data_IF_263025950347
#
_entry.id   IF_263025950347
#
_cell.length_a   1.000
_cell.length_b   1.000
_cell.length_c   1.000
_cell.angle_alpha   90.00
_cell.angle_beta   90.00
_cell.angle_gamma   90.00
#
_symmetry.space_group_name_H-M   'P 1'
#
loop_
_entity.id
_entity.type
_entity.pdbx_description
1 polymer ?
#
# COMPACT_ATOMS: atom_id res chain seq x y z
N UNK A 1 16.70 12.47 -27.75
CA UNK A 1 15.96 13.00 -26.77
C UNK A 1 15.82 12.21 -25.50
N UNK A 2 16.26 12.61 -24.23
CA UNK A 2 15.89 12.14 -22.76
C UNK A 2 14.92 11.17 -22.57
N UNK A 3 13.93 11.95 -22.85
CA UNK A 3 12.27 11.51 -22.85
C UNK A 3 11.85 9.66 -22.59
N UNK A 4 12.76 9.19 -23.29
CA UNK A 4 12.75 7.22 -23.61
C UNK A 4 14.07 6.71 -22.81
N UNK A 5 13.85 6.19 -22.30
CA UNK A 5 15.07 5.27 -21.15
C UNK A 5 15.41 4.17 -22.48
N UNK A 6 16.83 4.17 -22.49
CA UNK A 6 17.07 3.01 -23.50
C UNK A 6 16.60 1.42 -23.63
N UNK A 7 16.13 1.01 -22.36
CA UNK A 7 15.74 0.03 -22.24
C UNK A 7 13.90 0.36 -23.12
N UNK A 8 13.57 0.95 -22.92
CA UNK A 8 11.69 1.59 -23.62
C UNK A 8 12.27 1.61 -25.07
N UNK A 9 13.65 1.93 -25.38
CA UNK A 9 13.81 2.14 -27.09
C UNK A 9 14.19 0.95 -27.60
N UNK A 10 14.90 0.19 -27.04
CA UNK A 10 15.13 -1.52 -27.32
C UNK A 10 14.25 -2.33 -27.43
N UNK A 11 12.95 -2.27 -26.31
CA UNK A 11 11.64 -3.03 -26.06
C UNK A 11 10.99 -2.97 -27.70
N UNK A 12 10.69 -0.99 -28.10
CA UNK A 12 10.16 -1.10 -29.06
C UNK A 12 10.49 -1.28 -30.35
N UNK A 13 11.77 -1.55 -30.48
CA UNK A 13 12.79 -1.82 -31.47
C UNK A 13 12.68 -3.31 -31.49
N UNK A 14 12.50 -4.21 -30.86
CA UNK A 14 12.66 -5.68 -30.80
C UNK A 14 11.24 -6.54 -30.63
N UNK A 15 9.99 -5.48 -30.00
CA UNK A 15 8.83 -6.08 -29.37
C UNK A 15 8.22 -7.55 -30.22
N UNK A 16 8.54 -7.18 -31.89
CA UNK A 16 8.14 -8.61 -32.28
C UNK A 16 9.22 -9.90 -32.32
N UNK A 17 10.20 -9.31 -32.25
CA UNK A 17 11.45 -10.58 -32.03
C UNK A 17 11.58 -11.55 -30.39
N UNK A 18 11.03 -12.84 -30.83
CA UNK A 18 11.22 -13.24 -29.32
C UNK A 18 12.07 -13.74 -28.75
N UNK A 19 13.14 -13.53 -29.42
CA UNK A 19 14.34 -14.29 -29.06
C UNK A 19 15.37 -12.91 -28.25
N UNK A 20 14.94 -11.56 -28.37
CA UNK A 20 15.48 -10.31 -27.68
C UNK A 20 14.45 -9.81 -26.68
N UNK A 21 12.91 -10.02 -27.03
CA UNK A 21 12.47 -9.31 -25.95
C UNK A 21 11.14 -10.46 -24.84
N UNK A 22 11.27 -10.88 -23.91
CA UNK A 22 10.32 -11.98 -23.25
C UNK A 22 9.77 -11.13 -22.65
N UNK A 23 8.73 -11.43 -21.86
CA UNK A 23 7.55 -10.39 -20.41
C UNK A 23 7.39 -12.09 -19.48
N UNK A 24 7.76 -11.82 -18.96
CA UNK A 24 7.19 -12.23 -17.40
C UNK A 24 5.96 -12.92 -17.11
N UNK A 25 5.32 -13.30 -17.25
CA UNK A 25 3.83 -13.59 -16.93
C UNK A 25 3.86 -14.42 -16.03
N UNK A 26 4.35 -15.00 -14.79
CA UNK A 26 4.44 -15.22 -13.67
C UNK A 26 5.07 -14.37 -12.72
N UNK A 27 3.78 -13.90 -11.60
CA UNK A 27 4.49 -13.71 -10.37
C UNK A 27 4.43 -14.51 -9.09
N UNK A 28 4.91 -14.68 -8.05
CA UNK A 28 4.56 -15.09 -6.79
C UNK A 28 4.78 -14.42 -5.42
N UNK A 29 4.61 -13.02 -5.28
CA UNK A 29 4.68 -12.50 -4.49
C UNK A 29 3.33 -11.47 -3.92
N UNK A 30 2.16 -11.56 -5.09
CA UNK A 30 1.13 -10.70 -4.90
C UNK A 30 0.02 -12.07 -4.54
N UNK A 31 -0.94 -11.46 -3.91
CA UNK A 31 -2.23 -11.60 -3.51
C UNK A 31 -2.77 -12.14 -5.04
N UNK A 32 -3.83 -12.63 -5.87
CA UNK A 32 -4.73 -12.50 -7.02
C UNK A 32 -5.11 -10.79 -7.26
N UNK A 33 -6.08 -10.28 -6.25
CA UNK A 33 -6.92 -9.52 -6.15
C UNK A 33 -6.28 -8.33 -5.84
N UNK A 34 -4.57 -8.06 -5.33
CA UNK A 34 -3.82 -6.97 -5.41
C UNK A 34 -3.08 -6.94 -6.86
N UNK A 35 -3.02 -7.81 -7.38
CA UNK A 35 -2.09 -8.00 -8.80
C UNK A 35 -3.07 -7.89 -10.13
N UNK A 36 -4.30 -7.65 -9.60
CA UNK A 36 -5.24 -7.39 -10.87
C UNK A 36 -4.76 -6.08 -11.50
N UNK A 37 -4.75 -4.95 -10.56
CA UNK A 37 -4.48 -3.86 -11.41
C UNK A 37 -3.29 -3.67 -12.05
N UNK A 38 -1.90 -4.21 -11.30
CA UNK A 38 -0.60 -3.96 -12.05
C UNK A 38 -0.46 -5.07 -13.51
N UNK A 39 -1.72 -6.06 -13.41
CA UNK A 39 -1.49 -6.99 -14.45
C UNK A 39 -2.61 -6.28 -16.30
N UNK A 40 -3.64 -5.68 -15.24
CA UNK A 40 -4.20 -4.37 -16.47
C UNK A 40 -3.60 -3.73 -16.86
N UNK A 41 -3.20 -2.83 -16.12
CA UNK A 41 -2.52 -1.74 -16.42
C UNK A 41 -1.06 -1.94 -17.27
N UNK A 42 0.00 -2.56 -17.10
CA UNK A 42 1.16 -3.22 -17.23
C UNK A 42 1.08 -4.67 -18.49
N UNK A 43 0.62 -5.17 -17.98
CA UNK A 43 0.99 -6.74 -18.40
C UNK A 43 -0.24 -7.00 -19.63
N UNK A 44 -1.27 -6.68 -19.57
CA UNK A 44 -1.73 -6.71 -20.95
C UNK A 44 -3.23 -7.75 -20.49
N UNK A 45 -2.61 -7.72 -18.84
CA UNK A 45 -4.31 -9.00 -18.37
C UNK A 45 -3.04 -9.98 -17.86
N UNK A 46 -2.30 -10.32 -18.80
CA UNK A 46 -1.53 -11.56 -19.26
C UNK A 46 -1.05 -11.84 -17.35
N UNK A 47 -0.46 -11.15 -16.45
CA UNK A 47 0.12 -11.90 -15.24
C UNK A 47 -0.47 -12.67 -14.40
N UNK A 48 0.07 -13.57 -14.01
CA UNK A 48 -0.72 -14.66 -13.14
C UNK A 48 -0.65 -15.27 -12.12
N UNK A 49 -0.90 -15.55 -11.53
CA UNK A 49 0.20 -15.71 -10.39
C UNK A 49 0.57 -17.55 -10.23
N UNK A 50 1.71 -17.67 -9.77
CA UNK A 50 2.35 -19.25 -9.30
C UNK A 50 1.33 -19.61 -8.24
N UNK A 51 0.46 -20.37 -8.15
CA UNK A 51 -0.64 -20.63 -7.46
C UNK A 51 0.11 -21.10 -5.68
N UNK A 52 0.42 -19.97 -5.32
CA UNK A 52 1.65 -20.22 -3.88
C UNK A 52 0.08 -19.97 -2.64
N UNK A 53 0.26 -20.75 -1.76
CA UNK A 53 -0.82 -20.70 -0.69
C UNK A 53 -0.94 -19.08 -0.38
N UNK A 54 -0.08 -17.97 -0.24
CA UNK A 54 -0.50 -16.93 0.08
C UNK A 54 -0.76 -16.17 -1.14
N UNK A 55 -1.16 -16.27 -1.60
CA UNK A 55 -1.19 -15.62 -2.77
C UNK A 55 -3.04 -16.24 -3.29
N UNK A 56 -3.73 -17.22 -2.38
CA UNK A 56 -4.74 -17.55 -2.78
C UNK A 56 -5.94 -17.76 -1.44
N UNK A 57 -4.97 -17.52 -0.26
CA UNK A 57 -5.21 -17.16 0.87
C UNK A 57 -6.80 -16.65 0.83
N UNK A 58 -7.56 -16.83 1.92
CA UNK A 58 -9.16 -15.81 1.72
C UNK A 58 -8.99 -15.05 2.44
N UNK A 59 -9.39 -13.49 2.87
CA UNK A 59 -9.89 -12.68 3.57
C UNK A 59 -10.40 -13.58 4.78
N UNK A 60 -9.36 -12.81 6.42
CA UNK A 60 -10.59 -13.47 7.81
C UNK A 60 -11.25 -12.63 7.71
N UNK A 61 -12.73 -12.68 7.78
CA UNK A 61 -13.78 -12.49 8.21
C UNK A 61 -14.90 -11.62 9.32
N UNK A 62 -13.94 -12.10 10.28
CA UNK A 62 -14.59 -12.57 11.43
C UNK A 62 -14.53 -11.80 12.86
N UNK A 63 -13.86 -10.61 12.65
CA UNK A 63 -13.61 -9.23 13.71
C UNK A 63 -14.98 -8.99 14.20
N UNK A 64 -15.03 -8.89 15.55
CA UNK A 64 -16.45 -8.22 16.05
C UNK A 64 -16.00 -6.40 15.97
N UNK A 65 -16.69 -6.54 15.24
CA UNK A 65 -16.48 -4.33 14.38
C UNK A 65 -17.14 -3.77 15.91
N UNK A 66 -18.03 -4.34 16.80
CA UNK A 66 -18.76 -3.31 17.65
C UNK A 66 -17.25 -2.89 18.82
N UNK A 67 -16.32 -3.70 18.57
CA UNK A 67 -15.53 -3.21 19.73
C UNK A 67 -14.92 -2.36 19.30
N UNK A 68 -14.89 -1.59 17.84
CA UNK A 68 -14.12 -0.58 17.63
C UNK A 68 -14.35 0.98 17.53
N UNK A 69 -15.68 1.02 18.40
CA UNK A 69 -16.00 2.40 18.41
C UNK A 69 -15.85 2.95 17.03
N UNK A 70 -15.20 4.15 16.94
CA UNK A 70 -14.97 5.23 16.08
C UNK A 70 -14.28 4.82 14.77
N UNK A 71 -13.54 3.41 14.70
CA UNK A 71 -12.64 2.88 14.23
C UNK A 71 -13.26 1.84 13.62
N UNK A 72 -14.33 1.53 13.84
CA UNK A 72 -15.59 0.21 13.09
C UNK A 72 -15.07 0.38 11.30
N UNK A 73 -15.53 1.74 10.92
CA UNK A 73 -15.39 1.75 9.59
C UNK A 73 -14.31 1.69 8.97
N UNK A 74 -13.18 1.87 9.39
CA UNK A 74 -11.65 1.29 9.20
C UNK A 74 -11.28 -0.08 9.60
N UNK A 75 -11.95 -0.59 10.25
CA UNK A 75 -12.08 -2.44 10.80
C UNK A 75 -12.94 -3.28 9.20
N UNK A 76 -14.03 -2.54 9.50
CA UNK A 76 -14.80 -2.70 8.14
C UNK A 76 -13.92 -2.96 6.74
N UNK A 77 -13.15 -1.82 6.02
CA UNK A 77 -12.51 -1.72 5.32
C UNK A 77 -10.63 -2.92 5.29
N UNK A 78 -10.22 -2.83 6.14
CA UNK A 78 -9.09 -4.14 6.52
C UNK A 78 -9.81 -5.64 6.61
N UNK A 79 -11.28 -5.67 6.89
CA UNK A 79 -10.79 -7.06 6.68
C UNK A 79 -12.37 -7.68 5.74
N UNK A 80 -12.97 -6.79 4.71
CA UNK A 80 -13.57 -6.50 3.54
C UNK A 80 -12.88 -6.50 2.08
N UNK A 81 -11.74 -6.06 2.01
CA UNK A 81 -11.42 -5.93 1.21
C UNK A 81 -9.64 -5.79 1.08
N UNK A 82 -9.11 -6.14 0.30
CA UNK A 82 -7.86 -6.53 -0.11
C UNK A 82 -7.10 -4.96 -0.72
N UNK A 83 -8.10 -4.52 -1.13
CA UNK A 83 -7.31 -3.14 -1.93
C UNK A 83 -8.30 -2.62 -1.95
N UNK A 84 -8.05 -0.88 -0.77
CA UNK A 84 -8.86 0.02 -1.01
C UNK A 84 -8.90 1.23 -1.32
N UNK A 85 -9.44 2.09 -1.95
CA UNK A 85 -9.35 3.48 -2.48
C UNK A 85 -10.11 4.25 -0.97
N UNK A 86 -9.43 5.53 -0.47
CA UNK A 86 -10.30 5.82 0.22
C UNK A 86 -9.94 7.38 0.02
N UNK A 87 -10.83 8.09 -0.58
CA UNK A 87 -10.74 9.07 -0.67
C UNK A 87 -10.92 10.74 0.71
N UNK A 88 -10.50 11.27 0.29
CA UNK A 88 -10.00 12.20 2.00
C UNK A 88 -10.14 13.38 1.23
N UNK A 89 -11.18 14.28 1.73
CA UNK A 89 -11.79 15.66 1.38
C UNK A 89 -10.48 16.72 1.97
N UNK A 90 -9.90 17.47 1.40
CA UNK A 90 -9.41 18.34 1.88
C UNK A 90 -9.92 19.40 2.23
N UNK A 91 -9.68 19.84 3.21
CA UNK A 91 -11.11 20.94 4.30
C UNK A 91 -9.96 22.35 3.47
N UNK A 92 -10.05 22.86 3.43
CA UNK A 92 -9.58 24.52 2.68
C UNK A 92 -9.20 24.79 3.42
N UNK A 93 -8.90 24.78 5.25
CA UNK A 93 -8.40 25.41 6.02
C UNK A 93 -6.65 24.97 6.53
N UNK A 94 -6.74 23.69 5.77
CA UNK A 94 -5.30 22.82 6.33
C UNK A 94 -3.96 22.62 5.22
N UNK A 95 -4.52 23.16 4.03
CA UNK A 95 -3.52 22.91 2.83
C UNK A 95 -2.29 24.47 2.34
N UNK A 96 -1.56 23.97 3.56
CA UNK A 96 -0.07 24.89 3.39
C UNK A 96 0.70 24.24 2.16
N UNK A 97 -0.21 24.92 1.14
CA UNK A 97 0.44 24.67 -0.29
C UNK A 97 1.83 24.60 -0.69
N UNK A 98 2.77 25.43 0.44
CA UNK A 98 4.29 25.06 0.45
C UNK A 98 5.18 23.61 0.50
N UNK A 99 4.35 23.12 1.28
CA UNK A 99 5.08 21.64 2.40
C UNK A 99 5.10 20.51 2.02
N UNK A 100 3.86 20.09 0.79
CA UNK A 100 3.71 18.61 0.40
C UNK A 100 2.86 17.95 1.76
N UNK A 101 2.41 18.35 2.55
CA UNK A 101 1.41 17.80 3.87
C UNK A 101 0.35 17.45 3.42
N UNK A 102 -0.67 16.93 4.10
CA UNK A 102 -1.90 16.29 3.77
C UNK A 102 -2.13 15.91 5.39
N UNK A 103 -2.46 16.83 6.53
CA UNK A 103 -2.86 16.88 7.55
C UNK A 103 -4.13 15.65 8.12
N UNK A 104 -5.40 15.81 7.21
CA UNK A 104 -6.48 14.66 6.89
C UNK A 104 -5.80 13.55 6.45
N UNK A 105 -5.09 12.98 5.13
CA UNK A 105 -4.55 11.90 4.74
C UNK A 105 -4.02 11.25 6.32
N UNK A 106 -2.92 12.14 6.96
CA UNK A 106 -2.19 11.65 8.06
C UNK A 106 -2.78 10.68 9.22
N UNK A 107 -4.20 11.56 9.77
CA UNK A 107 -5.69 11.42 10.49
C UNK A 107 -5.74 9.91 9.78
N UNK A 108 -6.04 10.00 9.14
CA UNK A 108 -6.77 8.26 7.98
C UNK A 108 -5.80 7.37 8.16
N UNK A 109 -4.73 7.58 8.13
CA UNK A 109 -3.37 6.99 7.96
C UNK A 109 -3.05 6.35 9.88
N UNK A 110 -2.89 7.09 10.01
CA UNK A 110 -3.16 6.76 11.89
C UNK A 110 -4.13 5.97 12.15
N UNK A 111 -5.73 6.23 11.98
CA UNK A 111 -6.88 5.23 12.12
C UNK A 111 -6.33 3.59 11.77
N UNK A 112 -6.58 4.17 10.35
CA UNK A 112 -5.71 2.83 9.94
C UNK A 112 -4.75 1.94 10.31
N UNK A 113 -3.71 2.63 11.39
CA UNK A 113 -2.60 1.63 11.58
C UNK A 113 -2.92 1.47 13.15
N UNK A 114 -3.76 2.57 13.46
CA UNK A 114 -4.27 1.74 14.89
C UNK A 114 -5.19 0.51 14.63
N UNK A 115 -6.21 0.85 13.54
CA UNK A 115 -6.88 -0.07 13.39
C UNK A 115 -6.27 -1.65 13.19
N UNK A 116 -5.34 -1.52 12.21
CA UNK A 116 -4.65 -2.76 11.71
C UNK A 116 -3.91 -3.85 13.25
N UNK A 117 -3.38 -2.56 13.56
CA UNK A 117 -2.69 -2.72 15.39
C UNK A 117 -3.58 -3.95 15.73
N UNK A 118 -4.85 -3.12 16.66
CA UNK A 118 -6.18 -4.23 17.02
C UNK A 118 -6.64 -5.40 16.23
N UNK A 119 -6.74 -5.32 15.32
CA UNK A 119 -7.39 -6.56 14.17
C UNK A 119 -6.43 -7.56 14.90
N UNK A 120 -4.71 -7.51 14.76
CA UNK A 120 -3.62 -8.36 14.71
C UNK A 120 -2.65 -8.15 15.98
N UNK A 121 -3.10 -7.36 16.88
CA UNK A 121 -2.24 -7.71 17.95
C UNK A 121 -1.40 -8.87 18.91
N UNK A 122 -2.38 -10.07 19.26
CA UNK A 122 -1.46 -10.67 19.21
C UNK A 122 -0.67 -11.48 18.59
N UNK A 123 -0.13 -11.24 17.09
CA UNK A 123 0.97 -11.56 16.70
C UNK A 123 1.26 -10.29 15.29
N UNK A 124 1.06 -8.90 16.06
CA UNK A 124 1.71 -8.10 15.30
C UNK A 124 3.31 -7.36 15.19
N UNK A 125 4.01 -7.27 14.24
CA UNK A 125 5.42 -7.36 14.59
C UNK A 125 5.44 -5.88 13.39
N UNK A 126 6.04 -4.86 13.99
CA UNK A 126 5.92 -3.70 13.56
C UNK A 126 7.04 -3.67 12.43
N UNK A 127 7.94 -4.56 11.68
CA UNK A 127 8.73 -4.49 10.67
C UNK A 127 7.71 -5.30 9.98
N UNK A 128 6.81 -6.38 9.83
CA UNK A 128 6.53 -7.49 9.02
C UNK A 128 4.59 -7.12 9.12
N UNK A 129 3.86 -7.17 9.80
CA UNK A 129 3.01 -6.68 9.51
C UNK A 129 2.44 -5.19 9.31
N UNK A 130 3.03 -4.17 9.26
CA UNK A 130 2.69 -2.99 8.34
C UNK A 130 3.14 -2.09 8.08
N UNK A 131 3.09 -1.34 6.53
CA UNK A 131 4.07 -0.42 6.13
C UNK A 131 3.49 1.02 5.58
N UNK A 132 3.75 2.37 5.74
CA UNK A 132 3.51 3.04 5.35
C UNK A 132 4.18 3.46 3.83
N UNK A 133 3.69 3.80 2.89
CA UNK A 133 4.74 4.09 1.90
C UNK A 133 3.89 5.74 1.20
N UNK A 134 4.75 6.66 1.18
CA UNK A 134 4.46 8.21 1.25
C UNK A 134 4.94 8.83 0.27
N UNK A 135 4.26 9.58 -1.00
CA UNK A 135 5.17 9.72 -2.27
C UNK A 135 6.30 11.05 -1.47
N UNK A 136 6.43 12.00 -0.49
CA UNK A 136 6.62 12.83 -0.05
C UNK A 136 7.42 12.62 1.15
N UNK A 137 8.85 13.37 1.61
CA UNK A 137 9.25 12.95 2.97
C UNK A 137 8.61 13.85 3.92
N UNK A 138 7.92 15.30 4.06
CA UNK A 138 7.62 15.58 4.74
C UNK A 138 6.48 15.20 5.14
N UNK A 139 5.68 14.15 4.69
CA UNK A 139 4.55 13.57 4.85
C UNK A 139 4.58 12.43 5.76
N UNK A 140 5.62 11.93 6.27
CA UNK A 140 6.82 11.19 7.26
C UNK A 140 6.20 11.43 8.77
N UNK A 141 6.71 13.17 9.09
CA UNK A 141 6.70 13.90 10.05
C UNK A 141 4.85 13.63 10.48
N UNK A 142 4.19 14.58 9.90
CA UNK A 142 2.29 14.21 10.23
C UNK A 142 2.06 13.16 10.16
N UNK A 143 2.46 12.07 9.49
CA UNK A 143 2.18 10.80 10.15
C UNK A 143 2.17 10.21 10.77
N UNK A 144 3.49 9.65 11.57
CA UNK A 144 4.24 9.53 13.02
C UNK A 144 3.58 10.59 14.12
N UNK A 145 3.43 11.91 14.08
CA UNK A 145 2.52 13.10 14.73
C UNK A 145 1.30 12.18 14.84
N UNK A 146 0.35 11.95 13.87
CA UNK A 146 -0.83 11.68 14.28
C UNK A 146 -0.59 9.69 14.67
N UNK A 147 -0.07 9.43 14.38
CA UNK A 147 0.09 8.05 15.13
C UNK A 147 -0.07 7.79 16.36
N UNK A 148 1.17 8.49 16.98
CA UNK A 148 2.12 8.99 18.30
C UNK A 148 0.77 9.81 19.06
N UNK A 149 0.34 10.26 18.96
CA UNK A 149 -1.71 10.26 19.71
C UNK A 149 -2.38 9.61 20.12
N UNK A 150 -1.81 8.41 19.67
CA UNK A 150 -2.74 7.56 20.10
C UNK A 150 -2.13 6.11 21.22
N UNK A 151 -0.48 6.80 21.28
CA UNK A 151 0.14 6.09 22.52
C UNK A 151 0.41 4.73 22.40
N UNK A 152 0.43 4.35 21.36
CA UNK A 152 0.28 2.96 21.22
C UNK A 152 1.64 2.63 21.10
N UNK A 153 2.68 1.76 21.56
CA UNK A 153 4.52 1.76 21.79
C UNK A 153 4.56 1.07 20.53
N UNK A 154 4.45 -0.35 19.61
CA UNK A 154 4.53 -1.00 18.58
C UNK A 154 4.16 -0.10 17.46
N UNK A 155 3.43 0.61 17.43
CA UNK A 155 3.08 1.82 16.08
C UNK A 155 3.98 2.45 15.59
N UNK A 156 5.13 2.77 17.17
CA UNK A 156 6.38 3.61 16.84
C UNK A 156 7.11 3.40 16.00
N UNK A 157 7.45 1.92 15.63
CA UNK A 157 8.59 1.27 15.15
C UNK A 157 8.12 0.74 13.84
N UNK A 158 7.00 0.79 13.30
CA UNK A 158 6.76 0.72 11.98
C UNK A 158 7.04 1.41 10.69
N UNK A 159 7.59 1.04 9.67
CA UNK A 159 8.13 1.24 8.88
C UNK A 159 7.27 2.50 7.70
N UNK A 160 7.73 3.84 7.85
CA UNK A 160 6.96 4.69 7.16
C UNK A 160 7.82 5.46 6.25
N UNK A 161 8.12 5.09 5.12
CA UNK A 161 9.23 5.96 4.07
C UNK A 161 8.45 6.17 2.90
N UNK A 162 9.32 7.08 1.83
CA UNK A 162 9.35 6.99 0.46
C UNK A 162 8.75 5.71 -0.48
N UNK A 163 9.10 5.23 -1.52
CA UNK A 163 8.43 4.01 -2.26
C UNK A 163 10.28 3.72 -2.88
N UNK A 164 11.28 4.93 -2.94
CA UNK A 164 12.57 4.49 -3.52
C UNK A 164 13.25 3.77 -2.43
N UNK A 165 12.50 3.72 -0.91
CA UNK A 165 13.05 3.30 0.14
C UNK A 165 12.75 1.39 0.18
N UNK A 166 11.07 1.83 -0.28
CA UNK A 166 10.69 0.20 -0.36
C UNK A 166 11.19 -0.71 -1.22
N UNK A 167 11.94 -0.36 -2.25
CA UNK A 167 12.49 -0.98 -3.68
C UNK A 167 12.91 -1.93 -3.11
N UNK A 168 13.58 -3.20 -3.33
CA UNK A 168 14.02 -4.16 -2.86
C UNK A 168 14.67 -4.63 -1.34
N UNK A 169 13.25 -3.68 -0.54
CA UNK A 169 13.46 -4.78 1.06
C UNK A 169 12.72 -5.83 1.40
#
# INVERSE_FOLDING_TARGET
DCRHSFFQRLVRRYAADPRVTYMLTHQGRMHSDIALFPSQAFYGGLLQPVPLQHQLRPLESSADLSSFGDLAPYAEILTSHRVAFIDVDVSDNQSSTSDKVNLSEADVIARLSVTAYKLRAAFFDPTATLGVIVPYRNQIVSIRNAIDKYGIAPLHDITIDTVERYQGS
#
